data_IF_558696787488
#
_entry.id   IF_558696787488
#
_cell.length_a   1.000
_cell.length_b   1.000
_cell.length_c   1.000
_cell.angle_alpha   90.00
_cell.angle_beta   90.00
_cell.angle_gamma   90.00
#
_symmetry.space_group_name_H-M   'P 1'
#
loop_
_entity.id
_entity.type
_entity.pdbx_description
1 polymer ?
#
# COMPACT_ATOMS: atom_id res chain seq x y z
N UNK A 1 13.14 5.47 -6.62
CA UNK A 1 13.10 6.28 -4.99
C UNK A 1 14.33 5.60 -4.20
N UNK A 2 15.06 5.78 -3.31
CA UNK A 2 15.82 5.45 -2.51
C UNK A 2 15.60 4.93 -1.26
N UNK A 3 16.08 4.43 -0.54
CA UNK A 3 15.22 3.67 1.06
C UNK A 3 15.44 4.87 1.69
N UNK A 4 15.88 5.69 1.84
CA UNK A 4 16.07 7.39 2.80
C UNK A 4 14.75 7.56 2.14
N UNK A 5 13.94 7.98 1.16
CA UNK A 5 12.78 8.88 0.34
C UNK A 5 11.27 8.09 0.65
N UNK A 6 11.49 6.58 0.80
CA UNK A 6 10.13 6.30 0.40
C UNK A 6 10.20 4.42 1.28
N UNK A 7 8.97 4.44 1.92
CA UNK A 7 9.17 2.80 2.28
C UNK A 7 9.13 1.82 1.47
N UNK A 8 8.79 1.81 0.03
CA UNK A 8 9.31 0.75 -0.50
C UNK A 8 10.56 1.41 -1.99
N UNK A 9 11.68 2.36 -1.45
CA UNK A 9 12.54 2.24 -1.80
C UNK A 9 13.33 1.78 -2.04
N UNK A 10 14.55 1.68 -2.93
CA UNK A 10 15.62 0.97 -3.07
C UNK A 10 15.35 -0.62 -3.53
N UNK A 11 16.87 -1.49 -3.18
CA UNK A 11 16.93 -2.82 -4.50
C UNK A 11 17.71 -2.74 -5.50
N UNK A 12 17.72 -4.04 -5.27
CA UNK A 12 18.79 -4.44 -6.53
C UNK A 12 17.97 -4.66 -7.98
N UNK A 13 16.70 -4.95 -7.63
CA UNK A 13 15.15 -4.43 -8.72
C UNK A 13 14.46 -3.77 -8.23
N UNK A 14 13.15 -3.30 -8.91
CA UNK A 14 11.81 -2.29 -8.13
C UNK A 14 11.08 -3.57 -8.08
N UNK A 15 11.30 -3.75 -6.54
CA UNK A 15 9.99 -4.10 -5.79
C UNK A 15 9.47 -3.65 -4.60
N UNK A 16 8.36 -4.08 -4.23
CA UNK A 16 7.73 -3.06 -2.74
C UNK A 16 8.58 -3.83 -1.42
N UNK A 17 8.91 -5.23 -1.86
CA UNK A 17 10.02 -5.89 -1.10
C UNK A 17 8.85 -6.40 0.28
N UNK A 18 7.89 -5.96 0.64
CA UNK A 18 6.76 -6.07 1.87
C UNK A 18 5.26 -6.45 1.19
N UNK A 19 4.09 -6.69 1.84
CA UNK A 19 2.95 -6.03 1.77
C UNK A 19 2.96 -4.55 1.83
N UNK A 20 1.73 -3.81 0.79
CA UNK A 20 1.67 -2.55 0.64
C UNK A 20 0.72 -2.55 1.25
N UNK A 21 -0.55 -3.31 2.13
CA UNK A 21 -1.50 -3.42 2.69
C UNK A 21 -1.32 -2.65 4.03
N UNK A 22 -1.31 -1.27 4.80
CA UNK A 22 -0.86 -0.73 5.86
C UNK A 22 -2.24 -0.33 6.79
N UNK A 23 -1.62 -0.39 8.27
CA UNK A 23 -2.77 -0.28 9.13
C UNK A 23 -3.41 1.02 9.12
N UNK A 24 -4.63 1.37 9.97
CA UNK A 24 -4.96 2.26 9.65
C UNK A 24 -4.25 3.61 10.91
N UNK A 25 -3.51 2.88 11.72
CA UNK A 25 -3.21 3.30 12.90
C UNK A 25 -1.62 2.77 13.09
N UNK A 26 -0.89 3.14 11.33
CA UNK A 26 0.60 2.87 11.30
C UNK A 26 1.03 4.41 11.66
N UNK A 27 2.57 5.05 12.12
CA UNK A 27 2.28 6.01 12.25
C UNK A 27 2.96 6.78 11.08
N UNK A 28 3.22 8.25 10.76
CA UNK A 28 3.32 8.98 9.76
C UNK A 28 4.18 8.79 9.28
N UNK A 29 4.73 8.86 8.07
CA UNK A 29 5.78 8.02 7.35
C UNK A 29 6.02 6.37 6.59
N UNK A 30 5.21 5.95 7.84
CA UNK A 30 4.63 4.06 7.13
C UNK A 30 3.75 4.48 6.14
N UNK A 31 2.46 4.97 6.77
CA UNK A 31 1.69 4.84 5.72
C UNK A 31 1.33 5.43 4.07
N UNK A 32 2.03 4.41 3.49
CA UNK A 32 2.33 4.02 2.05
C UNK A 32 1.85 2.79 1.45
N UNK A 33 1.32 3.20 0.16
CA UNK A 33 0.45 2.43 -0.55
C UNK A 33 -0.65 2.18 -0.12
N UNK A 34 -1.23 0.80 -0.16
CA UNK A 34 -3.04 0.87 0.40
C UNK A 34 -3.24 0.71 1.82
N UNK A 35 -3.75 2.42 2.05
CA UNK A 35 -3.96 2.35 3.56
C UNK A 35 -5.50 1.79 3.89
N UNK A 36 -5.63 0.98 5.21
CA UNK A 36 -6.59 0.71 5.79
C UNK A 36 -7.66 -0.04 4.60
N UNK A 37 -6.43 -0.92 3.58
CA UNK A 37 -7.61 -1.38 2.47
C UNK A 37 -7.83 -3.05 2.79
N UNK A 38 -9.17 -2.88 2.66
CA UNK A 38 -9.98 -4.32 3.44
C UNK A 38 -10.01 -5.54 2.53
N UNK A 39 -9.88 -4.95 0.85
CA UNK A 39 -9.41 -5.58 -0.31
C UNK A 39 -8.65 -5.71 -0.91
N UNK A 40 -7.87 -6.10 -1.69
CA UNK A 40 -6.65 -5.64 -3.33
C UNK A 40 -7.32 -6.76 -3.98
N UNK A 41 -6.33 -6.26 -5.16
CA UNK A 41 -6.16 -7.12 -6.31
C UNK A 41 -7.77 -6.56 -7.34
N UNK A 42 -7.94 -7.24 -8.66
CA UNK A 42 -9.15 -6.35 -9.13
C UNK A 42 -10.45 -6.79 -8.62
N UNK A 43 -11.37 -5.62 -8.76
CA UNK A 43 -12.83 -6.08 -8.25
C UNK A 43 -13.70 -7.14 -9.67
N UNK A 44 -14.28 -8.09 -9.37
CA UNK A 44 -15.07 -8.68 -10.25
C UNK A 44 -16.59 -8.07 -9.70
N UNK A 45 -17.27 -7.88 -10.65
CA UNK A 45 -18.68 -7.40 -10.69
C UNK A 45 -18.83 -6.03 -10.22
N UNK A 46 -19.72 -5.26 -10.15
CA UNK A 46 -20.05 -3.97 -9.89
C UNK A 46 -20.63 -3.32 -8.44
N UNK A 47 -19.15 -2.17 -7.96
CA UNK A 47 -19.64 -1.80 -6.55
C UNK A 47 -21.21 -1.24 -6.51
N UNK A 48 -22.02 -1.79 -6.05
CA UNK A 48 -22.76 -0.64 -5.35
C UNK A 48 -22.62 0.30 -4.23
N UNK A 49 -22.40 1.57 -4.29
CA UNK A 49 -21.58 2.36 -3.74
C UNK A 49 -21.86 2.33 -1.86
N UNK A 50 -21.38 2.01 -1.37
CA UNK A 50 -21.84 2.37 0.30
C UNK A 50 -22.60 3.76 0.78
N UNK A 51 -23.15 4.30 0.61
CA UNK A 51 -23.99 5.53 1.51
C UNK A 51 -23.70 5.53 2.98
#
# INVERSE_FOLDING_TARGET
MNPVDHPHGGGNHQHIGKASTISRGAVPGQKAGLIAARRTGLLRGTQKTQD
#
